data_IF_173806494943
#
_entry.id   IF_173806494943
#
_cell.length_a   1.000
_cell.length_b   1.000
_cell.length_c   1.000
_cell.angle_alpha   90.00
_cell.angle_beta   90.00
_cell.angle_gamma   90.00
#
_symmetry.space_group_name_H-M   'P 1'
#
loop_
_entity.id
_entity.type
_entity.pdbx_description
1 polymer ?
#
# COMPACT_ATOMS: atom_id res chain seq x y z
N UNK A 1 0.10 -10.84 14.25
CA UNK A 1 0.17 -11.74 13.31
C UNK A 1 0.53 -10.92 11.73
N UNK A 2 1.45 -11.87 10.31
CA UNK A 2 1.42 -11.11 9.69
C UNK A 2 0.45 -10.80 8.66
N UNK A 3 0.04 -9.26 7.96
CA UNK A 3 -1.26 -9.14 7.08
C UNK A 3 -0.80 -9.61 5.86
N UNK A 4 -1.20 -10.71 5.42
CA UNK A 4 -1.46 -11.20 3.44
C UNK A 4 -1.58 -9.84 2.84
N UNK A 5 -0.79 -9.34 2.04
CA UNK A 5 -1.29 -8.35 1.24
C UNK A 5 -1.11 -8.86 -0.19
N UNK A 6 -2.44 -8.06 -1.32
CA UNK A 6 -2.30 -9.33 -2.49
C UNK A 6 -1.54 -8.32 -3.74
N UNK A 7 -1.22 -9.25 -4.74
CA UNK A 7 0.00 -8.97 -5.09
C UNK A 7 -0.75 -7.32 -5.80
N UNK A 8 -2.01 -6.82 -6.00
CA UNK A 8 -2.41 -6.05 -7.23
C UNK A 8 -2.25 -4.78 -5.81
N UNK A 9 -2.32 -5.13 -4.67
CA UNK A 9 -1.90 -4.05 -3.57
C UNK A 9 -0.24 -3.66 -3.82
N UNK A 10 0.27 -4.26 -3.86
CA UNK A 10 1.84 -4.47 -3.79
C UNK A 10 2.13 -3.57 -4.78
N UNK A 11 1.39 -3.70 -6.06
CA UNK A 11 1.85 -3.14 -7.52
C UNK A 11 1.15 -1.74 -7.11
N UNK A 12 0.05 -1.24 -7.16
CA UNK A 12 -0.04 -0.32 -6.60
C UNK A 12 0.57 0.59 -5.71
N UNK A 13 1.38 0.14 -4.85
CA UNK A 13 2.48 0.91 -3.87
C UNK A 13 3.31 0.91 -4.47
N UNK A 14 3.98 0.17 -5.39
CA UNK A 14 5.15 0.13 -6.28
C UNK A 14 5.20 1.16 -6.97
N UNK A 15 4.40 1.52 -7.45
CA UNK A 15 3.99 2.30 -8.72
C UNK A 15 4.34 3.68 -8.00
N UNK A 16 3.33 3.82 -6.44
CA UNK A 16 3.19 5.11 -6.09
C UNK A 16 4.30 5.31 -5.22
N UNK A 17 5.19 4.73 -4.73
CA UNK A 17 6.72 4.60 -4.49
C UNK A 17 7.51 5.23 -5.52
N UNK A 18 7.42 4.52 -6.67
CA UNK A 18 8.57 4.89 -8.01
C UNK A 18 8.32 6.20 -8.02
N UNK A 19 6.53 6.89 -8.55
CA UNK A 19 6.32 7.96 -8.53
C UNK A 19 6.42 9.19 -7.51
N UNK A 20 6.55 8.62 -6.15
CA UNK A 20 6.51 9.67 -4.71
C UNK A 20 8.46 9.93 -4.85
N UNK A 21 9.27 9.12 -4.95
CA UNK A 21 10.84 9.05 -5.26
C UNK A 21 10.87 9.91 -6.79
N UNK A 22 10.31 9.34 -7.79
CA UNK A 22 10.42 10.95 -8.92
C UNK A 22 10.02 12.15 -8.76
N UNK A 23 9.74 12.74 -7.45
CA UNK A 23 8.62 13.59 -7.46
C UNK A 23 7.59 13.83 -8.63
N UNK A 24 7.16 12.69 -8.65
CA UNK A 24 5.95 12.79 -9.63
C UNK A 24 4.65 12.05 -9.46
N UNK A 25 4.49 11.76 -7.91
CA UNK A 25 3.13 11.16 -7.44
C UNK A 25 2.13 12.10 -7.69
N UNK A 26 1.04 11.78 -8.42
CA UNK A 26 -0.58 12.21 -8.59
C UNK A 26 -1.30 11.91 -7.32
N UNK A 27 -2.28 12.69 -7.34
CA UNK A 27 -3.91 12.49 -6.27
C UNK A 27 -4.16 11.34 -6.62
N UNK A 28 -4.64 11.09 -7.81
CA UNK A 28 -4.76 9.79 -8.53
C UNK A 28 -4.39 8.49 -7.86
N UNK A 29 -2.87 8.64 -8.49
CA UNK A 29 -1.93 7.09 -7.97
C UNK A 29 -2.20 7.20 -6.13
N UNK A 30 -1.93 8.15 -5.79
CA UNK A 30 -2.71 8.11 -4.31
C UNK A 30 -3.34 7.38 -3.87
N UNK A 31 -4.83 8.06 -4.37
CA UNK A 31 -5.80 7.65 -4.00
C UNK A 31 -6.59 6.49 -4.13
N UNK A 32 -5.95 5.43 -5.77
CA UNK A 32 -6.01 4.11 -5.94
C UNK A 32 -5.33 3.32 -4.91
N UNK A 33 -4.17 4.03 -4.68
CA UNK A 33 -3.89 3.06 -2.91
C UNK A 33 -5.04 3.21 -1.72
N UNK A 34 -4.50 4.06 -1.42
CA UNK A 34 -5.65 4.34 -0.09
C UNK A 34 -6.82 3.73 -0.61
N UNK A 35 -7.62 4.02 -1.49
CA UNK A 35 -9.14 3.05 -2.01
C UNK A 35 -8.79 1.25 -1.59
N UNK A 36 -7.70 0.76 -2.21
CA UNK A 36 -7.00 -0.60 -2.07
C UNK A 36 -6.73 -0.92 -0.99
N UNK A 37 -5.82 -0.29 -0.15
CA UNK A 37 -6.16 -0.23 0.97
C UNK A 37 -7.27 -0.98 2.19
N UNK A 38 -7.82 0.11 2.31
CA UNK A 38 -9.22 0.43 2.66
C UNK A 38 -9.95 -0.82 2.51
N UNK A 39 -10.07 -0.93 0.72
CA UNK A 39 -10.69 -2.42 0.18
C UNK A 39 -10.44 -3.46 1.00
N UNK A 40 -9.26 -3.77 1.10
CA UNK A 40 -8.87 -5.07 1.70
C UNK A 40 -8.86 -4.77 3.07
N UNK A 41 -8.68 -4.07 4.03
CA UNK A 41 -8.72 -4.09 5.61
C UNK A 41 -9.79 -4.09 5.53
N UNK A 42 -10.75 -4.19 5.02
CA UNK A 42 -12.31 -4.49 4.96
C UNK A 42 -12.76 -5.66 5.22
N UNK A 43 -11.83 -6.52 3.84
CA UNK A 43 -12.12 -7.67 3.31
C UNK A 43 -11.69 -8.74 4.41
N UNK A 44 -10.37 -8.41 5.42
CA UNK A 44 -10.19 -9.29 6.02
C UNK A 44 -9.82 -9.04 7.94
N UNK A 45 -10.93 -7.26 7.82
CA UNK A 45 -11.40 -7.29 8.81
C UNK A 45 -10.67 -6.90 10.17
N UNK A 46 -9.30 -6.64 9.51
CA UNK A 46 -7.94 -5.46 10.05
C UNK A 46 -8.15 -3.79 10.38
N UNK A 47 -7.87 -3.04 10.89
CA UNK A 47 -7.41 -2.03 10.86
C UNK A 47 -6.84 -1.39 9.23
N UNK A 48 -7.77 -0.25 9.05
CA UNK A 48 -6.55 0.26 7.92
C UNK A 48 -5.06 0.59 7.91
N UNK A 49 -4.73 1.28 9.04
CA UNK A 49 -3.71 1.40 9.60
C UNK A 49 -2.54 0.10 9.70
N UNK A 50 -2.80 -1.04 9.95
CA UNK A 50 -2.13 -1.97 10.09
C UNK A 50 -1.62 -2.44 8.71
N UNK A 51 -2.96 -2.80 7.52
CA UNK A 51 -2.43 -2.91 6.17
C UNK A 51 -1.77 -1.87 5.60
N UNK A 52 -1.97 -0.53 6.00
CA UNK A 52 -0.98 0.50 5.63
C UNK A 52 0.57 0.08 5.94
N UNK A 53 0.66 -0.11 7.26
CA UNK A 53 2.20 -0.21 8.37
C UNK A 53 2.75 -1.77 7.34
N UNK A 54 2.32 -2.71 7.17
CA UNK A 54 2.64 -3.97 6.40
C UNK A 54 2.82 -3.54 5.01
N UNK A 55 2.17 -2.77 3.88
CA UNK A 55 2.15 -2.62 2.75
C UNK A 55 3.41 -1.57 2.79
N UNK A 56 4.08 -0.63 3.81
CA UNK A 56 5.07 0.08 3.46
C UNK A 56 6.51 -0.34 3.77
N UNK A 57 6.01 -1.40 4.97
CA UNK A 57 7.21 -2.25 5.08
C UNK A 57 7.50 -3.29 3.96
N UNK A 58 6.36 -4.06 3.46
CA UNK A 58 6.61 -4.38 2.37
C UNK A 58 8.04 -3.82 1.15
N UNK A 59 7.16 -2.57 0.67
CA UNK A 59 7.28 -1.88 -0.20
C UNK A 59 8.77 -0.57 -0.39
N UNK A 60 8.42 0.18 0.79
CA UNK A 60 9.32 1.06 1.30
C UNK A 60 10.36 0.99 2.12
N UNK A 61 10.52 -0.08 2.90
CA UNK A 61 11.30 -0.62 3.56
C UNK A 61 11.81 -2.26 3.81
N UNK A 62 11.90 -2.29 2.59
CA UNK A 62 12.05 -3.98 2.58
C UNK A 62 12.77 -5.00 3.36
N UNK A 63 14.17 -3.66 3.77
CA UNK A 63 15.18 -4.67 5.30
C UNK A 63 15.01 -4.50 5.94
N UNK A 64 13.96 -3.73 6.60
CA UNK A 64 13.21 -3.34 7.81
C UNK A 64 12.73 -4.57 8.67
#
# INVERSE_FOLDING_TARGET
MAIELPDELIKLEEQAWAEQQAGALTVETAAAVQAAVTEHATAIGEPRFAVEAALKKKVRHPDA
#
